data_IF_594618864188
#
_entry.id   IF_594618864188
#
_cell.length_a   1.000
_cell.length_b   1.000
_cell.length_c   1.000
_cell.angle_alpha   90.00
_cell.angle_beta   90.00
_cell.angle_gamma   90.00
#
_symmetry.space_group_name_H-M   'P 1'
#
loop_
_entity.id
_entity.type
_entity.pdbx_description
1 polymer ?
#
# COMPACT_ATOMS: atom_id res chain seq x y z
N UNK A 1 8.80 15.42 15.16
CA UNK A 1 7.47 15.60 14.40
C UNK A 1 7.25 14.69 14.12
N UNK A 2 5.21 14.25 15.01
CA UNK A 2 5.13 13.26 14.27
C UNK A 2 4.10 13.16 12.89
N UNK A 3 4.65 12.11 12.48
CA UNK A 3 4.29 11.21 10.86
C UNK A 3 2.89 11.14 10.75
N UNK A 4 2.13 11.22 9.78
CA UNK A 4 0.82 10.97 9.83
C UNK A 4 1.09 10.02 8.30
N UNK A 5 0.37 8.35 8.85
CA UNK A 5 0.87 7.70 7.22
C UNK A 5 -0.55 7.01 7.34
N UNK A 6 -0.82 7.19 5.66
CA UNK A 6 -2.01 6.31 5.70
C UNK A 6 -1.87 5.40 5.05
N UNK A 7 -3.00 4.03 6.05
CA UNK A 7 -2.74 3.16 5.85
C UNK A 7 -3.93 2.30 4.93
N UNK A 8 -3.72 1.20 4.12
CA UNK A 8 -4.66 0.71 3.30
C UNK A 8 -4.80 -0.72 3.23
N UNK A 9 -6.64 -1.32 3.50
CA UNK A 9 -6.84 -2.42 3.67
C UNK A 9 -6.77 -3.16 2.80
N UNK A 10 -6.35 -4.08 2.86
CA UNK A 10 -6.70 -5.34 1.62
C UNK A 10 -7.02 -6.79 2.42
N UNK A 11 -7.48 -7.76 1.69
CA UNK A 11 -7.49 -9.08 1.96
C UNK A 11 -6.51 -9.78 2.34
N UNK A 12 -5.74 -10.34 1.46
CA UNK A 12 -4.43 -11.10 1.21
C UNK A 12 -3.18 -10.32 0.37
N UNK A 13 -3.43 -9.58 -0.77
CA UNK A 13 -2.72 -9.00 -1.84
C UNK A 13 -1.94 -8.08 -1.51
N UNK A 14 -1.82 -7.23 0.03
CA UNK A 14 -0.87 -5.81 0.38
C UNK A 14 0.20 -5.93 -0.12
N UNK A 15 1.10 -6.87 -0.04
CA UNK A 15 2.68 -6.80 -1.06
C UNK A 15 2.16 -6.46 -2.92
N UNK A 16 1.27 -7.55 -3.63
CA UNK A 16 0.98 -7.65 -4.48
C UNK A 16 0.62 -6.05 -4.92
N UNK A 17 -0.45 -5.45 -4.42
CA UNK A 17 -0.80 -4.08 -4.60
C UNK A 17 0.11 -3.28 -4.43
N UNK A 18 0.92 -3.04 -3.81
CA UNK A 18 2.44 -2.36 -3.07
C UNK A 18 3.32 -2.15 -4.09
N UNK A 19 3.88 -3.66 -4.56
CA UNK A 19 4.92 -4.06 -5.65
C UNK A 19 4.50 -3.54 -7.36
N UNK A 20 2.71 -3.16 -7.20
CA UNK A 20 2.10 -2.69 -8.50
C UNK A 20 2.90 -1.13 -8.19
N UNK A 21 1.84 -0.68 -7.01
CA UNK A 21 2.18 1.09 -6.94
C UNK A 21 3.40 1.52 -7.14
N UNK A 22 4.47 0.69 -6.50
CA UNK A 22 5.84 1.14 -6.54
C UNK A 22 6.53 0.83 -7.94
N UNK A 23 6.12 0.19 -8.77
CA UNK A 23 6.32 -0.06 -10.28
C UNK A 23 5.86 1.45 -11.10
N UNK A 24 4.25 1.92 -10.73
CA UNK A 24 4.24 2.96 -11.25
C UNK A 24 4.85 4.15 -11.24
N UNK A 25 4.80 4.45 -10.36
CA UNK A 25 5.57 6.16 -9.26
C UNK A 25 7.18 6.09 -9.45
N UNK A 26 7.48 7.48 -9.96
CA UNK A 26 9.14 7.26 -9.57
C UNK A 26 9.32 7.77 -8.01
N UNK A 27 10.74 7.38 -7.47
CA UNK A 27 10.99 7.63 -6.72
C UNK A 27 10.11 6.77 -5.34
N UNK A 28 9.68 5.91 -5.64
CA UNK A 28 9.15 4.52 -4.98
C UNK A 28 9.90 3.49 -4.59
N UNK A 29 9.63 2.75 -3.36
CA UNK A 29 10.25 1.83 -3.12
C UNK A 29 9.30 0.71 -1.95
N UNK A 30 9.58 -0.31 -1.85
CA UNK A 30 9.07 -1.17 -0.90
C UNK A 30 9.94 -1.16 0.34
N UNK A 31 9.93 -0.72 1.43
CA UNK A 31 10.56 0.16 2.29
C UNK A 31 10.84 -1.55 3.38
N UNK A 32 9.52 -2.05 4.04
CA UNK A 32 9.14 -3.16 4.92
C UNK A 32 8.57 -4.29 4.41
N UNK A 33 8.54 -5.28 4.60
CA UNK A 33 7.05 -6.43 4.80
C UNK A 33 7.89 -7.52 6.00
N UNK A 34 6.60 -6.89 6.99
CA UNK A 34 6.57 -7.65 8.06
C UNK A 34 5.15 -9.33 7.63
N UNK A 35 5.33 -10.11 8.38
CA UNK A 35 4.91 -11.59 8.51
C UNK A 35 4.48 -11.73 9.54
N UNK A 36 2.98 -12.23 9.18
CA UNK A 36 2.51 -13.16 11.10
C UNK A 36 3.67 -13.81 11.89
N UNK A 37 3.65 -13.29 13.20
CA UNK A 37 3.99 -14.43 13.99
C UNK A 37 3.62 -15.86 14.28
N UNK A 38 4.51 -16.75 14.46
CA UNK A 38 3.77 -17.85 15.40
C UNK A 38 2.65 -17.32 16.41
N UNK A 39 2.05 -18.51 16.29
CA UNK A 39 0.56 -18.79 17.29
C UNK A 39 0.03 -17.21 17.06
N UNK A 40 -0.19 -16.17 15.89
CA UNK A 40 -1.10 -15.28 16.14
C UNK A 40 -2.51 -15.22 16.02
N UNK A 41 -3.46 -15.38 16.42
CA UNK A 41 -4.86 -15.18 16.44
C UNK A 41 -5.70 -14.93 15.24
N UNK A 42 -4.93 -14.66 14.46
CA UNK A 42 -5.58 -14.22 13.25
C UNK A 42 -4.30 -14.21 12.02
N UNK A 43 -4.65 -14.53 10.36
CA UNK A 43 -3.78 -15.23 9.69
C UNK A 43 -2.58 -16.44 10.07
N UNK A 44 -2.09 -16.32 8.73
CA UNK A 44 -1.30 -17.73 9.11
C UNK A 44 0.02 -17.71 9.33
N UNK A 45 0.97 -17.86 9.91
CA UNK A 45 2.39 -17.56 9.95
C UNK A 45 3.09 -17.93 9.25
N UNK A 46 4.02 -16.65 8.74
CA UNK A 46 5.07 -16.72 7.74
C UNK A 46 4.29 -15.63 6.43
N UNK A 47 2.58 -15.59 6.37
CA UNK A 47 2.35 -14.74 5.60
C UNK A 47 2.41 -13.54 5.74
N UNK A 48 2.21 -12.69 4.84
CA UNK A 48 2.33 -11.25 5.04
C UNK A 48 1.35 -10.62 5.52
N UNK A 49 1.40 -9.95 6.63
CA UNK A 49 0.64 -9.21 7.69
C UNK A 49 0.78 -7.69 6.92
N UNK A 50 1.91 -6.51 7.36
CA UNK A 50 1.67 -5.52 6.42
C UNK A 50 2.85 -4.99 5.68
N UNK A 51 2.73 -4.29 4.69
CA UNK A 51 3.89 -3.62 3.46
C UNK A 51 3.75 -1.98 3.90
N UNK A 52 5.20 -1.82 4.48
CA UNK A 52 5.50 -0.20 4.27
C UNK A 52 6.00 0.03 3.09
N UNK A 53 5.96 0.33 2.34
CA UNK A 53 6.03 1.47 1.39
C UNK A 53 6.26 3.12 0.71
N UNK A 54 6.66 3.34 -0.18
CA UNK A 54 7.16 5.10 -0.22
C UNK A 54 6.55 5.12 -1.96
N UNK A 55 5.68 6.04 -1.92
CA UNK A 55 5.25 6.34 -3.38
C UNK A 55 5.74 7.83 -3.72
N UNK A 56 6.68 8.16 -4.68
CA UNK A 56 7.45 9.49 -4.64
C UNK A 56 7.51 10.18 -3.45
N UNK A 57 8.32 9.55 -2.46
CA UNK A 57 8.41 10.31 -1.46
C UNK A 57 7.39 10.00 0.05
N UNK A 58 6.27 10.20 -0.49
CA UNK A 58 4.95 9.92 0.45
C UNK A 58 4.93 8.40 1.08
N UNK A 59 5.06 7.87 2.13
CA UNK A 59 5.09 6.91 2.78
C UNK A 59 3.34 5.98 3.04
N UNK A 60 2.88 5.03 3.31
CA UNK A 60 2.32 4.31 2.99
C UNK A 60 2.71 2.91 3.83
N UNK A 61 1.37 2.25 4.47
CA UNK A 61 1.19 1.19 5.06
C UNK A 61 -0.12 0.19 4.16
N UNK A 62 0.42 -0.90 3.46
CA UNK A 62 -0.24 -1.67 3.12
C UNK A 62 -1.12 -2.76 4.63
N UNK A 63 -2.34 -3.31 4.90
CA UNK A 63 -2.46 -4.12 6.01
C UNK A 63 -3.15 -5.18 5.13
N UNK A 64 -2.97 -6.59 5.39
CA UNK A 64 -3.82 -7.74 5.24
C UNK A 64 -4.73 -8.25 6.33
N UNK A 65 -5.83 -7.40 6.52
CA UNK A 65 -7.21 -7.71 7.40
C UNK A 65 -7.90 -8.82 6.64
N UNK A 66 -7.70 -9.25 6.00
CA UNK A 66 -9.09 -10.25 5.48
C UNK A 66 -10.48 -9.67 5.03
N UNK A 67 -11.67 -9.87 4.60
CA UNK A 67 -12.08 -9.48 3.48
C UNK A 67 -13.59 -8.45 4.43
N UNK A 68 -13.26 -8.40 5.29
CA UNK A 68 -14.20 -7.64 6.16
C UNK A 68 -14.39 -6.23 5.38
N UNK A 69 -13.35 -5.32 5.22
CA UNK A 69 -13.92 -4.26 4.67
C UNK A 69 -13.57 -3.95 3.03
N UNK A 70 -13.82 -3.12 2.53
CA UNK A 70 -13.53 -3.08 0.96
C UNK A 70 -13.02 -1.16 0.81
N UNK A 71 -12.14 -0.99 -0.46
CA UNK A 71 -12.42 0.55 -0.33
C UNK A 71 -13.44 1.45 -0.42
N UNK A 72 -13.96 2.44 -0.77
CA UNK A 72 -15.12 3.29 -0.83
C UNK A 72 -14.10 4.79 -1.14
N UNK A 73 -14.57 5.44 -1.94
CA UNK A 73 -14.12 6.59 -2.60
C UNK A 73 -14.19 7.63 -1.39
N UNK A 74 -14.56 7.67 -0.42
CA UNK A 74 -14.17 8.72 0.87
C UNK A 74 -12.76 8.58 0.99
N UNK A 75 -11.89 7.47 0.89
CA UNK A 75 -10.66 7.64 0.77
C UNK A 75 -9.71 7.30 -0.85
N UNK A 76 -9.18 8.42 -1.55
CA UNK A 76 -8.35 8.06 -2.48
C UNK A 76 -7.10 9.30 -2.43
N UNK A 77 -6.75 9.25 -3.82
CA UNK A 77 -5.36 9.93 -3.48
C UNK A 77 -5.53 10.87 -5.10
N UNK A 78 -4.89 11.90 -5.21
CA UNK A 78 -5.24 12.92 -6.24
C UNK A 78 -3.52 12.79 -7.23
N UNK A 79 -3.47 12.50 -8.15
CA UNK A 79 -2.03 12.84 -8.82
C UNK A 79 -2.25 13.85 -9.67
N UNK A 80 -1.39 14.82 -9.15
CA UNK A 80 -1.15 16.12 -10.03
C UNK A 80 -0.30 15.89 -10.90
N UNK A 81 -0.76 16.01 -12.72
CA UNK A 81 -0.12 15.77 -13.79
C UNK A 81 0.57 17.09 -14.15
N UNK A 82 1.78 17.11 -14.33
CA UNK A 82 2.42 18.34 -15.20
C UNK A 82 1.48 18.37 -16.43
N UNK A 83 1.26 17.21 -17.46
CA UNK A 83 0.54 17.44 -18.71
C UNK A 83 -0.12 16.31 -19.47
N UNK A 84 -0.41 16.34 -20.30
CA UNK A 84 -1.11 15.51 -20.82
C UNK A 84 -0.32 13.75 -21.36
N UNK A 85 0.13 13.71 -21.40
CA UNK A 85 1.57 12.82 -21.41
C UNK A 85 1.68 12.41 -20.44
N UNK A 86 1.66 12.73 -19.04
CA UNK A 86 1.87 12.74 -17.45
C UNK A 86 0.37 11.76 -17.36
N UNK A 87 -0.39 12.44 -17.39
CA UNK A 87 -2.05 11.77 -17.03
C UNK A 87 -1.98 10.85 -18.26
N UNK A 88 -1.81 10.38 -19.26
CA UNK A 88 -1.88 8.97 -20.16
C UNK A 88 -1.05 8.02 -19.73
N UNK A 89 0.28 8.81 -18.76
CA UNK A 89 0.94 7.40 -18.25
C UNK A 89 0.49 7.11 -17.02
N UNK A 90 -0.60 7.59 -16.11
CA UNK A 90 -0.98 7.05 -15.24
C UNK A 90 -2.58 6.83 -15.27
N UNK A 91 -3.15 6.60 -16.25
CA UNK A 91 -4.82 6.57 -16.42
C UNK A 91 -4.89 5.75 -17.73
#
# INVERSE_FOLDING_TARGET
>A
MPRIIPSLWFDDDALEAAEFYVSLFPNSSIDAVTRYPDGAEQGVAGTVLTVDFTLDGEPFTALNGGPMFTFTEAVSFVIECADQAELDRYW
#
